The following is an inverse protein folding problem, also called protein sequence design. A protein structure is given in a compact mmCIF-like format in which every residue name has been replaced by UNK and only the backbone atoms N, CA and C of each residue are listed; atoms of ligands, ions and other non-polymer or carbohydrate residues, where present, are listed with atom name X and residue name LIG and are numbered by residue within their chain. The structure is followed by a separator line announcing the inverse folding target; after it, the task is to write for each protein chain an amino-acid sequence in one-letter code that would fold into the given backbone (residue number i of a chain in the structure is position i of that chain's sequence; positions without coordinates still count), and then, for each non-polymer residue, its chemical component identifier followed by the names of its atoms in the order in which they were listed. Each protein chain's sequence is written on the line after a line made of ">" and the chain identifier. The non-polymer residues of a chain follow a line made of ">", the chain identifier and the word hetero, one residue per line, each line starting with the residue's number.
data_IF_672124825552
#
_entry.id   IF_672124825552
#
_cell.length_a   1.000
_cell.length_b   1.000
_cell.length_c   1.000
_cell.angle_alpha   90.00
_cell.angle_beta   90.00
_cell.angle_gamma   90.00
#
_symmetry.space_group_name_H-M   'P 1'
#
loop_
_entity.id
_entity.type
_entity.pdbx_description
1 polymer ?
#
# COMPACT_ATOMS: atom_id res chain seq x y z
N UNK A 1 4.72 15.22 -10.82
CA UNK A 1 3.10 15.79 -11.26
C UNK A 1 2.36 14.43 -11.92
N UNK A 2 2.78 13.22 -12.42
CA UNK A 2 2.62 12.08 -13.04
C UNK A 2 1.48 11.55 -11.66
N UNK A 3 2.31 10.85 -10.63
CA UNK A 3 1.37 10.69 -9.49
C UNK A 3 0.01 11.15 -9.24
N UNK A 4 -0.06 12.40 -9.05
CA UNK A 4 -0.95 13.15 -8.47
C UNK A 4 -2.15 13.32 -9.52
N UNK A 5 -2.02 12.93 -10.37
CA UNK A 5 -2.94 12.96 -11.52
C UNK A 5 -3.78 11.91 -11.45
N UNK A 6 -2.82 10.89 -11.53
CA UNK A 6 -3.02 9.29 -12.02
C UNK A 6 -4.05 8.94 -10.67
N UNK A 7 -3.30 9.07 -9.60
CA UNK A 7 -3.95 8.18 -8.45
C UNK A 7 -3.40 9.37 -7.11
N UNK A 8 -4.90 10.93 -7.76
CA UNK A 8 -4.79 11.49 -6.16
C UNK A 8 -5.10 11.15 -4.61
N UNK A 9 -6.45 9.64 -4.67
CA UNK A 9 -6.68 9.03 -3.74
C UNK A 9 -5.24 8.13 -2.82
N UNK A 10 -3.90 7.99 -3.48
CA UNK A 10 -2.79 7.66 -3.02
C UNK A 10 -2.24 8.41 -2.02
N UNK A 11 -2.19 9.43 -2.09
CA UNK A 11 -0.92 10.73 -1.70
C UNK A 11 -1.85 11.33 -0.87
N UNK A 12 -0.82 11.77 1.03
CA UNK A 12 -1.30 12.46 1.41
C UNK A 12 -0.16 12.96 2.00
N UNK A 13 -0.74 14.50 2.60
CA UNK A 13 0.00 15.62 3.39
C UNK A 13 0.13 15.54 4.76
N UNK A 14 0.53 15.75 5.87
CA UNK A 14 0.66 15.98 7.01
C UNK A 14 1.08 17.54 7.39
N UNK A 15 -0.55 17.86 7.80
CA UNK A 15 -0.35 19.69 8.45
C UNK A 15 0.24 19.94 9.49
N UNK A 16 1.09 20.98 10.18
CA UNK A 16 0.98 22.16 11.05
C UNK A 16 -0.27 22.09 11.94
N UNK A 17 -0.79 22.70 12.81
CA UNK A 17 -1.91 23.74 13.56
C UNK A 17 -1.99 25.10 12.81
N UNK A 18 -0.88 25.53 12.14
CA UNK A 18 -0.53 26.86 11.69
C UNK A 18 -0.82 26.52 10.26
N UNK A 19 -0.67 25.15 9.82
CA UNK A 19 -1.42 25.13 8.17
C UNK A 19 0.18 24.78 7.10
N UNK A 20 1.10 24.56 7.85
CA UNK A 20 2.51 24.18 6.97
C UNK A 20 2.88 22.91 6.95
N UNK A 21 3.21 22.15 5.88
CA UNK A 21 3.61 20.93 5.81
C UNK A 21 4.67 20.42 6.44
N UNK A 22 4.30 19.19 7.38
CA UNK A 22 5.17 18.59 8.17
C UNK A 22 5.50 17.05 7.69
N UNK A 23 5.01 16.68 6.73
CA UNK A 23 5.42 15.20 6.23
C UNK A 23 4.43 15.04 4.84
N UNK A 24 4.85 13.72 3.98
CA UNK A 24 3.66 13.52 3.02
C UNK A 24 4.36 12.08 2.60
N UNK A 25 3.57 11.15 1.93
CA UNK A 25 3.34 9.96 1.29
C UNK A 25 2.69 10.59 -0.21
N UNK A 26 3.52 9.57 -0.84
CA UNK A 26 3.56 9.33 -2.49
C UNK A 26 3.39 7.79 -2.71
N UNK A 27 1.77 7.23 -3.47
CA UNK A 27 1.72 5.90 -3.59
C UNK A 27 1.55 6.36 -5.28
N UNK A 28 1.72 4.94 -5.72
CA UNK A 28 0.75 4.91 -7.46
C UNK A 28 0.63 3.68 -7.12
N UNK A 29 0.56 2.89 -8.30
CA UNK A 29 -0.42 1.34 -8.65
C UNK A 29 1.03 1.69 -9.59
N UNK A 30 1.74 0.43 -9.93
CA UNK A 30 2.25 -0.39 -11.08
C UNK A 30 1.30 -1.26 -11.80
N UNK A 31 1.78 -0.62 -13.05
CA UNK A 31 1.05 -1.23 -14.16
C UNK A 31 1.84 -2.42 -15.39
N UNK A 32 3.05 -3.21 -14.20
CA UNK A 32 4.36 -4.01 -14.97
C UNK A 32 3.42 -5.26 -15.46
N UNK A 33 2.09 -5.97 -15.15
CA UNK A 33 1.63 -7.15 -15.39
C UNK A 33 -0.20 -6.62 -15.28
N UNK A 34 -0.69 -6.75 -16.40
CA UNK A 34 -2.25 -6.68 -16.94
C UNK A 34 -3.13 -7.46 -15.87
N UNK A 35 -2.56 -8.39 -15.07
CA UNK A 35 -3.28 -9.35 -14.53
C UNK A 35 -3.00 -8.64 -12.83
N UNK A 36 -2.37 -7.96 -12.53
CA UNK A 36 -2.17 -7.91 -10.98
C UNK A 36 -2.15 -6.14 -10.85
N UNK A 37 -2.64 -5.95 -10.18
CA UNK A 37 -3.22 -4.79 -9.33
C UNK A 37 -1.96 -4.80 -8.02
N UNK A 38 -0.63 -3.82 -8.68
CA UNK A 38 -0.08 -3.74 -7.03
C UNK A 38 0.04 -2.21 -6.96
N UNK A 39 0.90 -2.20 -5.50
CA UNK A 39 0.91 -0.56 -4.91
C UNK A 39 2.26 -0.21 -4.94
N UNK A 40 3.08 0.96 -5.28
CA UNK A 40 4.13 1.19 -4.76
C UNK A 40 4.23 2.64 -3.75
N UNK A 41 5.17 2.41 -2.92
CA UNK A 41 4.86 4.20 -1.98
C UNK A 41 6.45 3.99 -2.84
N UNK A 42 6.35 5.43 -4.09
CA UNK A 42 7.43 6.19 -4.39
C UNK A 42 8.27 6.92 -3.57
N UNK A 43 7.59 7.94 -2.20
CA UNK A 43 8.37 8.70 -1.44
C UNK A 43 7.79 8.51 -0.28
N UNK A 44 8.22 9.00 1.17
CA UNK A 44 7.67 9.39 2.08
C UNK A 44 8.99 10.26 3.21
N UNK A 45 8.03 11.71 3.47
CA UNK A 45 9.24 12.44 4.28
C UNK A 45 8.80 13.01 5.40
N UNK A 46 9.52 13.09 6.55
CA UNK A 46 9.03 14.16 7.50
C UNK A 46 10.07 14.57 7.91
N UNK A 47 9.87 16.08 8.44
CA UNK A 47 10.69 17.20 8.47
C UNK A 47 11.21 16.99 9.83
N UNK A 48 12.67 17.00 10.15
CA UNK A 48 13.11 16.15 11.21
C UNK A 48 12.76 16.57 12.62
N UNK A 49 12.11 18.14 12.60
CA UNK A 49 11.12 18.66 14.12
C UNK A 49 9.79 18.06 14.01
N UNK A 50 9.63 16.95 13.07
CA UNK A 50 7.95 16.24 13.53
C UNK A 50 8.17 15.10 13.67
N UNK A 51 9.45 14.55 13.11
CA UNK A 51 9.81 13.23 13.90
C UNK A 51 9.67 12.53 14.83
N UNK A 52 9.41 11.11 14.95
CA UNK A 52 9.30 10.57 16.11
C UNK A 52 7.68 10.95 16.94
N UNK A 53 6.57 11.55 15.96
CA UNK A 53 5.28 11.68 16.45
C UNK A 53 4.57 11.03 15.62
N UNK A 54 4.69 10.02 15.29
CA UNK A 54 3.66 8.63 14.71
C UNK A 54 3.24 9.13 12.88
N UNK A 55 3.76 10.72 12.88
CA UNK A 55 3.43 10.86 11.44
C UNK A 55 3.55 10.12 10.18
N UNK A 56 4.62 9.45 9.79
CA UNK A 56 4.95 9.03 9.14
C UNK A 56 4.06 7.98 8.78
N UNK A 57 4.05 6.80 9.92
CA UNK A 57 3.17 5.82 10.35
C UNK A 57 1.51 6.20 9.30
N UNK A 58 1.06 6.97 10.39
CA UNK A 58 -0.10 7.40 9.82
C UNK A 58 -0.41 7.88 8.30
N UNK A 59 0.31 8.77 7.87
CA UNK A 59 0.61 8.61 6.26
C UNK A 59 0.59 7.78 5.66
N UNK A 60 1.22 6.50 6.13
CA UNK A 60 1.28 5.13 5.48
C UNK A 60 -0.13 4.70 5.61
N UNK A 61 -0.59 4.55 6.60
CA UNK A 61 -1.91 3.38 7.22
C UNK A 61 -3.02 4.35 5.75
N UNK A 62 -3.02 5.52 5.94
CA UNK A 62 -3.80 6.17 5.08
C UNK A 62 -3.76 6.18 3.33
N UNK A 63 -2.81 5.88 3.27
CA UNK A 63 -2.62 5.34 1.85
C UNK A 63 -2.66 4.13 1.58
N UNK A 64 -2.15 3.23 2.25
CA UNK A 64 -2.14 1.79 2.43
C UNK A 64 -3.70 1.17 2.40
N UNK A 65 -5.09 1.79 3.27
CA UNK A 65 -6.35 1.90 3.15
C UNK A 65 -6.33 2.36 1.35
N UNK A 66 -6.14 3.32 1.20
CA UNK A 66 -6.86 3.91 -0.18
C UNK A 66 -6.07 2.61 -1.22
N UNK A 67 -5.10 2.53 -1.31
CA UNK A 67 -5.16 1.48 -2.00
C UNK A 67 -5.37 0.09 -1.49
N UNK A 68 -6.01 -0.31 -0.84
CA UNK A 68 -6.85 -1.79 -0.25
C UNK A 68 -7.98 -1.61 -0.87
N UNK A 69 -8.47 -0.45 -0.17
CA UNK A 69 -10.26 -0.06 -0.62
C UNK A 69 -10.47 -0.06 -2.14
N UNK A 70 -9.89 1.07 -2.35
CA UNK A 70 -10.60 1.63 -3.68
C UNK A 70 -9.63 0.95 -4.85
N UNK A 71 -8.44 0.77 -4.77
CA UNK A 71 -8.14 0.05 -6.06
C UNK A 71 -7.73 -1.94 -5.75
N UNK A 72 -8.01 -1.98 -4.94
CA UNK A 72 -8.16 -3.78 -4.68
C UNK A 72 -6.98 -4.10 -5.01
N UNK A 73 -5.64 -2.84 -4.24
CA UNK A 73 -3.98 -3.56 -4.41
C UNK A 73 -4.18 -4.93 -3.72
N UNK A 74 -3.31 -6.11 -4.49
CA UNK A 74 -3.22 -7.55 -3.32
C UNK A 74 -1.63 -7.68 -2.74
N UNK A 75 -1.18 -6.75 -3.55
CA UNK A 75 0.71 -6.44 -2.53
C UNK A 75 0.70 -4.82 -2.52
N UNK A 76 1.74 -4.42 -2.20
CA UNK A 76 2.62 -3.02 -1.93
C UNK A 76 3.91 -3.21 -1.65
N UNK A 77 4.69 -2.61 -2.47
CA UNK A 77 5.94 -2.70 -2.60
C UNK A 77 6.49 -1.32 -2.53
N UNK A 78 8.03 -1.09 -1.65
CA UNK A 78 8.70 0.04 -1.67
C UNK A 78 10.06 -0.29 -1.47
N UNK A 79 11.46 0.70 -2.11
CA UNK A 79 12.82 0.52 -1.91
C UNK A 79 13.25 1.18 -0.71
N UNK A 80 13.97 0.58 0.27
CA UNK A 80 14.52 1.40 1.08
C UNK A 80 15.92 0.93 1.53
N UNK A 81 16.89 2.06 1.73
CA UNK A 81 18.58 2.23 1.77
C UNK A 81 18.50 1.32 2.72
N UNK A 82 19.33 0.53 3.04
CA UNK A 82 19.94 -0.67 3.47
C UNK A 82 20.39 0.05 4.84
N UNK A 83 20.95 1.07 5.09
CA UNK A 83 21.54 2.00 6.10
C UNK A 83 20.52 2.69 6.55
N UNK A 84 19.33 2.72 5.73
CA UNK A 84 18.34 3.03 6.58
C UNK A 84 17.08 2.51 7.95
N UNK A 85 17.86 2.64 8.88
CA UNK A 85 17.28 1.17 10.07
C UNK A 85 16.05 1.80 10.58
N UNK A 86 15.90 3.23 11.00
CA UNK A 86 14.79 3.94 11.35
C UNK A 86 13.61 3.85 10.29
N UNK A 87 13.64 3.44 9.12
CA UNK A 87 12.80 3.45 7.97
C UNK A 87 12.16 1.90 8.08
N UNK A 88 12.95 0.78 7.98
CA UNK A 88 13.15 -0.63 8.24
C UNK A 88 12.53 -0.70 9.16
N UNK A 89 13.09 -0.22 10.56
CA UNK A 89 11.89 -0.56 11.47
C UNK A 89 10.78 -0.36 11.42
N UNK A 90 10.32 1.06 10.64
CA UNK A 90 9.18 1.18 10.49
C UNK A 90 8.27 0.30 9.91
N UNK A 91 8.76 0.18 8.59
CA UNK A 91 8.09 -0.40 7.98
C UNK A 91 7.71 -1.98 8.17
N UNK A 92 8.61 -2.72 8.93
CA UNK A 92 8.49 -4.13 9.39
C UNK A 92 7.67 -4.41 10.76
N UNK A 93 8.31 -3.65 11.90
CA UNK A 93 7.37 -3.80 13.03
C UNK A 93 6.02 -3.22 12.81
N UNK A 94 5.84 -1.79 12.14
CA UNK A 94 4.47 -1.22 12.55
C UNK A 94 3.47 -1.52 11.26
N UNK A 95 3.99 -1.83 10.15
CA UNK A 95 3.50 -1.67 9.10
C UNK A 95 3.26 -3.39 8.41
N UNK A 96 4.37 -4.19 9.09
CA UNK A 96 4.06 -5.35 8.29
C UNK A 96 4.89 -6.02 6.54
N UNK A 97 5.35 -4.63 6.32
CA UNK A 97 6.22 -5.29 5.54
C UNK A 97 7.77 -6.00 5.79
N UNK A 98 7.99 -6.98 4.98
CA UNK A 98 9.00 -8.18 4.76
C UNK A 98 9.78 -7.26 3.82
N UNK A 99 10.98 -7.95 3.88
CA UNK A 99 12.02 -7.66 2.70
C UNK A 99 12.26 -8.90 1.85
N UNK A 100 11.64 -8.72 0.79
CA UNK A 100 11.32 -9.55 -0.55
C UNK A 100 12.65 -9.74 -0.88
N UNK A 101 13.61 -8.92 -1.43
CA UNK A 101 14.76 -8.94 -2.37
C UNK A 101 15.46 -7.99 -1.73
N UNK A 102 17.12 -7.90 -2.07
CA UNK A 102 18.36 -7.16 -1.97
C UNK A 102 18.73 -7.40 -2.85
N UNK A 103 18.97 -5.56 -3.34
CA UNK A 103 19.35 -5.08 -5.01
C UNK A 103 20.83 -4.51 -4.24
N UNK A 104 21.97 -4.72 -5.16
CA UNK A 104 22.85 -4.42 -4.80
C UNK A 104 22.83 -2.66 -5.75
N UNK A 105 23.86 -1.87 -5.35
CA UNK A 105 24.17 -0.66 -6.09
C UNK A 105 22.56 0.12 -6.59
N UNK A 106 21.64 0.02 -6.48
CA UNK A 106 20.44 0.33 -6.39
C UNK A 106 20.52 2.03 -6.18
N UNK A 107 20.96 2.63 -5.78
CA UNK A 107 21.02 4.15 -5.57
C UNK A 107 22.47 4.34 -6.44
N UNK A 108 22.42 5.59 -6.95
CA UNK A 108 23.19 6.41 -7.40
C UNK A 108 24.85 6.67 -6.90
N UNK A 109 24.98 6.62 -5.86
CA UNK A 109 26.03 6.75 -4.85
C UNK A 109 26.22 5.05 -4.73
N UNK A 110 26.17 4.40 -5.19
CA UNK A 110 26.24 3.14 -5.48
C UNK A 110 25.79 2.07 -3.36
N UNK A 111 24.70 2.70 -3.16
CA UNK A 111 24.15 2.12 -1.80
C UNK A 111 23.14 1.06 -2.05
N UNK A 112 23.64 0.13 -1.31
CA UNK A 112 22.00 -0.99 -1.93
C UNK A 112 20.58 -0.54 -0.80
N UNK A 113 19.91 -1.27 -2.38
CA UNK A 113 18.41 -1.21 -1.19
C UNK A 113 17.82 -2.89 -0.63
N UNK A 114 16.96 -2.50 -0.14
CA UNK A 114 15.90 -3.65 -0.21
C UNK A 114 14.66 -3.20 -0.56
N UNK A 115 14.03 -4.15 -1.30
CA UNK A 115 12.75 -4.22 -1.69
C UNK A 115 12.07 -4.92 -0.71
N UNK A 116 11.06 -4.02 -0.24
CA UNK A 116 10.00 -4.51 0.55
C UNK A 116 9.22 -4.79 0.44
N UNK A 117 8.16 -5.57 0.87
CA UNK A 117 6.53 -6.06 0.20
C UNK A 117 5.67 -6.42 1.21
N UNK A 118 4.95 -6.00 1.26
CA UNK A 118 3.54 -6.32 2.32
C UNK A 118 2.45 -6.87 0.93
N UNK A 119 1.65 -8.18 1.92
CA UNK A 119 0.20 -8.35 1.39
C UNK A 119 -0.80 -7.43 1.51
N UNK A 120 -2.04 -7.03 0.90
CA UNK A 120 -3.04 -5.99 1.50
C UNK A 120 -4.35 -6.73 2.11
N UNK A 121 -4.48 -7.75 2.01
CA UNK A 121 -5.44 -9.25 2.88
C UNK A 121 -5.57 -9.10 4.16
N UNK A 122 -4.94 -8.34 4.92
CA UNK A 122 -5.26 -7.72 6.15
C UNK A 122 -5.37 -6.98 6.60
N UNK A 123 -5.83 -5.84 5.80
CA UNK A 123 -6.51 -4.49 5.89
C UNK A 123 -7.64 -4.87 5.46
N UNK A 124 -8.37 -5.16 4.14
CA UNK A 124 -9.42 -5.77 3.54
C UNK A 124 -10.10 -6.31 4.59
N UNK A 125 -9.78 -7.58 5.21
CA UNK A 125 -10.29 -8.16 6.40
C UNK A 125 -10.30 -7.20 8.04
N UNK A 126 -9.53 -5.77 8.08
CA UNK A 126 -9.67 -4.98 9.23
C UNK A 126 -10.65 -3.89 9.30
N UNK A 127 -10.80 -3.81 8.05
CA UNK A 127 -12.04 -2.60 7.50
C UNK A 127 -13.94 -3.42 8.50
N UNK A 128 -13.99 -1.99 9.12
CA UNK A 128 -15.66 -2.25 9.59
C UNK A 128 -16.45 -2.52 8.15
N UNK A 129 -17.15 -3.88 8.56
CA UNK A 129 -18.40 -4.32 7.79
C UNK A 129 -18.50 -3.23 6.32
N UNK A 130 -17.59 -3.91 5.46
CA UNK A 130 -17.97 -3.39 4.09
C UNK A 130 -18.73 -4.61 3.06
N UNK A 131 -20.02 -4.53 2.82
CA UNK A 131 -20.78 -5.73 2.38
C UNK A 131 -19.40 -6.80 1.61
N UNK A 132 -18.67 -6.48 1.03
CA UNK A 132 -17.71 -7.24 0.57
C UNK A 132 -16.81 -8.41 1.45
N UNK A 133 -16.68 -7.84 2.53
CA UNK A 133 -16.54 -8.48 3.93
C UNK A 133 -17.31 -9.88 3.96
N UNK A 134 -18.76 -9.36 4.33
CA UNK A 134 -19.31 -10.56 4.58
C UNK A 134 -19.55 -11.75 3.24
N UNK A 135 -19.14 -11.46 1.93
CA UNK A 135 -19.54 -12.48 1.26
C UNK A 135 -17.73 -13.35 1.00
N UNK A 136 -16.82 -12.61 2.08
CA UNK A 136 -15.46 -13.32 1.73
C UNK A 136 -15.47 -14.54 2.93
N UNK A 137 -16.91 -14.15 4.27
CA UNK A 137 -16.59 -14.82 5.55
C UNK A 137 -17.44 -16.28 5.66
N UNK A 138 -18.23 -15.94 4.87
CA UNK A 138 -19.50 -17.30 4.77
C UNK A 138 -18.55 -18.48 4.10
N UNK A 139 -17.81 -18.05 3.47
CA UNK A 139 -17.20 -19.45 2.75
C UNK A 139 -15.41 -20.00 3.64
N UNK A 140 -15.54 -19.83 4.68
CA UNK A 140 -14.45 -19.79 5.25
C UNK A 140 -14.15 -21.54 5.56
N UNK A 141 -13.18 -22.33 4.65
CA UNK A 141 -12.48 -23.41 5.59
C UNK A 141 -11.51 -22.76 6.56
N UNK A 142 -11.19 -23.99 7.38
CA UNK A 142 -10.29 -23.66 8.53
C UNK A 142 -8.58 -23.54 7.78
N UNK A 143 -8.18 -24.71 6.83
CA UNK A 143 -7.14 -24.55 6.30
C UNK A 143 -7.05 -24.58 4.78
N UNK A 144 -7.87 -23.05 4.13
CA UNK A 144 -7.47 -23.00 2.68
C UNK A 144 -6.84 -21.84 2.66
N UNK A 145 -5.77 -21.42 2.18
CA UNK A 145 -5.07 -20.61 1.11
C UNK A 145 -5.51 -20.07 0.67
N UNK A 146 -5.74 -18.26 0.50
CA UNK A 146 -6.68 -17.66 -0.15
C UNK A 146 -7.16 -17.43 -1.14
N UNK A 147 -5.79 -17.64 -2.21
CA UNK A 147 -5.89 -17.88 -3.61
C UNK A 147 -6.58 -19.26 -4.17
N UNK A 148 -6.79 -20.26 -3.40
CA UNK A 148 -7.99 -21.03 -3.61
C UNK A 148 -9.46 -20.77 -3.71
N UNK A 149 -9.35 -19.68 -2.46
CA UNK A 149 -11.12 -19.44 -2.42
C UNK A 149 -11.42 -18.27 -3.86
N UNK A 150 -10.75 -17.61 -4.27
CA UNK A 150 -11.09 -16.23 -4.95
C UNK A 150 -10.92 -17.33 -6.54
N UNK A 151 -10.06 -18.04 -6.52
CA UNK A 151 -10.77 -18.86 -8.13
C UNK A 151 -11.55 -19.83 -8.34
N UNK A 152 -12.19 -19.75 -6.84
CA UNK A 152 -13.70 -21.27 -7.30
C UNK A 152 -14.57 -20.12 -7.13
N UNK A 153 -14.82 -18.91 -6.87
CA UNK A 153 -15.86 -17.80 -6.72
C UNK A 153 -15.56 -17.07 -8.06
N UNK A 154 -16.71 -17.58 -9.28
CA UNK A 154 -15.94 -16.84 -10.20
C UNK A 154 -16.30 -15.14 -10.10
N UNK A 155 -16.36 -14.46 -8.80
CA UNK A 155 -16.51 -13.00 -8.68
C UNK A 155 -15.62 -12.14 -9.18
N UNK A 156 -14.36 -12.65 -9.27
CA UNK A 156 -12.92 -11.75 -10.46
C UNK A 156 -13.17 -11.76 -11.52
N UNK A 157 -14.50 -12.15 -12.51
CA UNK A 157 -14.81 -11.87 -13.74
C UNK A 157 -15.99 -11.02 -13.67
N UNK A 158 -16.79 -11.14 -12.55
CA UNK A 158 -18.10 -10.41 -12.54
C UNK A 158 -16.96 -8.52 -12.45
N UNK A 159 -16.07 -8.60 -10.71
CA UNK A 159 -15.89 -7.79 -10.70
C UNK A 159 -14.98 -6.65 -11.56
N UNK A 160 -13.73 -6.97 -12.46
CA UNK A 160 -13.87 -6.41 -13.57
C UNK A 160 -14.63 -5.99 -14.62
N UNK A 161 -15.49 -6.41 -14.81
CA UNK A 161 -16.77 -5.24 -15.93
C UNK A 161 -17.61 -4.49 -14.91
N UNK A 162 -17.21 -4.33 -14.10
CA UNK A 162 -18.32 -3.02 -13.36
C UNK A 162 -17.49 -2.03 -13.93
N UNK A 163 -18.69 -1.34 -14.23
CA UNK A 163 -18.36 0.23 -14.99
C UNK A 163 -17.97 0.83 -14.04
N UNK A 164 -16.50 1.92 -13.99
CA UNK A 164 -16.10 2.65 -13.38
C UNK A 164 -17.23 3.87 -13.19
N UNK A 165 -17.76 4.09 -12.66
CA UNK A 165 -18.53 5.14 -12.15
C UNK A 165 -18.08 6.59 -12.78
N UNK A 166 -18.23 7.06 -13.77
CA UNK A 166 -17.63 8.55 -14.08
C UNK A 166 -18.54 8.72 -15.03
N UNK A 167 -19.83 8.58 -15.66
CA UNK A 167 -20.51 9.07 -16.66
C UNK A 167 -21.99 9.30 -16.31
N UNK A 168 -21.94 10.83 -16.33
CA UNK A 168 -23.54 11.65 -15.63
C UNK A 168 -23.98 11.39 -14.25
#
# INVERSE_FOLDING_TARGET
>A
MYHLIAWPQLSYIALTSDGKIAGYVMGKLEEDDPNKVTGHFTSIAVKREYRRLGIAEKLLHQSLNAMASIYKVESISLHVRQSNVAAISLYSKKLGFEISEHEPQYYADGEDSYLMKRRCWDELFSLPDSKYVQELHEGRPSNVHPTQVLNRCGLFDELRNLPLNGEA
#
